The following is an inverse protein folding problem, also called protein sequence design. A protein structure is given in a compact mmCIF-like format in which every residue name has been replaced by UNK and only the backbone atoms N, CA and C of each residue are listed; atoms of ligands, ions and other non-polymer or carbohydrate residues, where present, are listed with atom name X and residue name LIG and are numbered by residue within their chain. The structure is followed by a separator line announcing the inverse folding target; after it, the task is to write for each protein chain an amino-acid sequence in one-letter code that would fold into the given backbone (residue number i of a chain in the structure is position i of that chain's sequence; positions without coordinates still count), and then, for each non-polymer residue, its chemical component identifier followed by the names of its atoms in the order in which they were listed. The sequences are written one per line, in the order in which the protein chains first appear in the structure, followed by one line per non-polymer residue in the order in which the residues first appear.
data_IF_858213085796
#
_entry.id   IF_858213085796
#
_cell.length_a   1.000
_cell.length_b   1.000
_cell.length_c   1.000
_cell.angle_alpha   90.00
_cell.angle_beta   90.00
_cell.angle_gamma   90.00
#
_symmetry.space_group_name_H-M   'P 1'
#
loop_
_entity.id
_entity.type
_entity.pdbx_description
1 polymer ?
#
# COMPACT_ATOMS: atom_id res chain seq x y z
N UNK A 1 29.95 -33.55 -69.66
CA UNK A 1 29.13 -33.78 -69.12
C UNK A 1 27.88 -32.88 -68.78
N UNK A 2 27.04 -32.52 -69.50
CA UNK A 2 25.70 -32.12 -69.33
C UNK A 2 24.66 -32.49 -68.61
N UNK A 3 23.86 -32.34 -67.71
CA UNK A 3 22.51 -33.05 -67.76
C UNK A 3 21.49 -33.11 -66.38
N UNK A 4 21.34 -31.82 -66.14
CA UNK A 4 20.13 -31.14 -65.53
C UNK A 4 19.01 -32.44 -65.86
N UNK A 5 18.47 -33.41 -64.84
CA UNK A 5 16.77 -34.03 -65.58
C UNK A 5 16.01 -33.44 -64.82
N UNK A 6 15.19 -33.03 -65.61
CA UNK A 6 14.00 -31.98 -65.86
C UNK A 6 13.00 -33.35 -65.38
N UNK A 7 12.05 -33.90 -64.59
CA UNK A 7 10.87 -33.73 -64.35
C UNK A 7 10.30 -35.46 -64.45
N UNK A 8 9.88 -35.87 -62.88
CA UNK A 8 8.65 -36.23 -62.87
C UNK A 8 8.24 -36.15 -61.86
N UNK A 9 6.75 -35.65 -61.58
CA UNK A 9 6.10 -34.75 -60.60
C UNK A 9 5.73 -35.94 -59.75
N UNK A 10 5.71 -35.73 -58.36
CA UNK A 10 4.86 -35.93 -57.09
C UNK A 10 5.66 -35.13 -55.92
N UNK A 11 5.35 -34.43 -55.81
CA UNK A 11 5.72 -33.46 -54.62
C UNK A 11 5.03 -34.17 -53.35
N UNK A 12 5.83 -34.49 -52.23
CA UNK A 12 4.92 -35.40 -51.29
C UNK A 12 3.81 -34.44 -50.72
N UNK A 13 2.58 -34.94 -51.08
CA UNK A 13 1.42 -34.34 -50.30
C UNK A 13 1.48 -34.41 -48.60
N UNK A 14 2.26 -32.82 -48.38
CA UNK A 14 1.79 -32.89 -46.84
C UNK A 14 0.63 -32.86 -46.22
N UNK A 15 0.24 -34.06 -45.43
CA UNK A 15 -0.84 -34.44 -45.24
C UNK A 15 -1.75 -33.94 -44.21
N UNK A 16 -1.05 -33.22 -43.62
CA UNK A 16 -1.67 -32.03 -42.50
C UNK A 16 -2.11 -30.64 -43.43
N UNK A 17 -1.69 -30.57 -44.54
CA UNK A 17 -2.44 -28.93 -44.94
C UNK A 17 -3.49 -28.93 -45.47
N UNK A 18 -4.66 -29.79 -45.60
CA UNK A 18 -5.76 -30.07 -45.54
C UNK A 18 -6.53 -29.32 -44.88
N UNK A 19 -6.72 -28.82 -43.92
CA UNK A 19 -7.73 -28.33 -43.08
C UNK A 19 -7.55 -26.97 -42.44
N UNK A 20 -6.28 -26.12 -43.62
CA UNK A 20 -6.68 -24.33 -42.75
C UNK A 20 -7.75 -24.45 -42.53
N UNK A 21 -8.50 -24.34 -41.80
CA UNK A 21 -9.62 -23.05 -41.43
C UNK A 21 -8.60 -21.70 -40.96
N UNK A 22 -8.76 -20.93 -41.50
CA UNK A 22 -8.17 -19.88 -41.44
C UNK A 22 -8.55 -19.66 -39.35
N UNK A 23 -7.01 -19.52 -39.04
CA UNK A 23 -7.27 -19.27 -37.54
C UNK A 23 -7.49 -18.08 -37.37
N UNK A 24 -8.73 -17.22 -37.14
CA UNK A 24 -9.08 -16.33 -36.91
C UNK A 24 -7.87 -15.52 -36.39
N UNK A 25 -7.72 -14.30 -37.63
CA UNK A 25 -6.26 -13.94 -37.90
C UNK A 25 -6.00 -13.29 -36.40
N UNK A 26 -4.56 -13.51 -35.68
CA UNK A 26 -4.62 -13.33 -34.67
C UNK A 26 -4.78 -11.69 -33.87
N UNK A 27 -4.95 -10.73 -34.67
CA UNK A 27 -5.47 -9.65 -34.35
C UNK A 27 -7.06 -9.99 -33.91
N UNK A 28 -7.99 -9.98 -34.65
CA UNK A 28 -9.28 -10.43 -34.01
C UNK A 28 -9.55 -10.80 -33.17
N UNK A 29 -9.18 -12.19 -33.03
CA UNK A 29 -9.00 -12.77 -31.38
C UNK A 29 -8.75 -11.74 -30.14
N UNK A 30 -7.58 -11.63 -30.41
CA UNK A 30 -6.79 -10.48 -29.64
C UNK A 30 -7.90 -9.40 -29.32
N UNK A 31 -9.01 -8.65 -30.05
CA UNK A 31 -9.52 -7.31 -30.17
C UNK A 31 -10.81 -7.90 -29.58
N UNK A 32 -11.35 -9.17 -29.59
CA UNK A 32 -12.25 -9.58 -28.93
C UNK A 32 -12.03 -9.96 -28.09
N UNK A 33 -11.23 -10.50 -26.94
CA UNK A 33 -10.85 -10.79 -26.06
C UNK A 33 -10.52 -9.93 -24.88
N UNK A 34 -9.95 -8.81 -25.53
CA UNK A 34 -9.83 -7.74 -25.06
C UNK A 34 -11.53 -6.62 -24.53
N UNK A 35 -12.07 -7.03 -25.67
CA UNK A 35 -13.65 -6.59 -25.07
C UNK A 35 -14.30 -7.21 -24.53
N UNK A 36 -13.94 -8.60 -24.37
CA UNK A 36 -14.94 -9.44 -23.33
C UNK A 36 -14.08 -9.01 -22.04
N UNK A 37 -12.98 -8.50 -21.70
CA UNK A 37 -12.28 -8.24 -20.77
C UNK A 37 -12.60 -7.17 -20.20
N UNK A 38 -12.72 -6.06 -20.90
CA UNK A 38 -13.31 -4.57 -21.07
C UNK A 38 -14.87 -4.57 -20.14
N UNK A 39 -15.38 -5.39 -20.70
CA UNK A 39 -16.74 -5.48 -20.39
C UNK A 39 -16.62 -5.92 -18.90
N UNK A 40 -16.29 -7.48 -18.54
CA UNK A 40 -16.37 -7.76 -17.69
C UNK A 40 -15.50 -6.69 -16.12
N UNK A 41 -15.07 -5.83 -16.82
CA UNK A 41 -13.92 -5.32 -15.80
C UNK A 41 -15.08 -3.88 -15.58
N UNK A 42 -15.86 -3.17 -16.61
CA UNK A 42 -16.53 -2.28 -16.06
C UNK A 42 -17.81 -2.58 -15.50
N UNK A 43 -18.51 -3.95 -15.58
CA UNK A 43 -19.45 -4.84 -14.52
C UNK A 43 -19.10 -4.83 -12.97
N UNK A 44 -17.96 -5.09 -12.65
CA UNK A 44 -17.40 -5.03 -11.47
C UNK A 44 -17.14 -3.79 -11.10
N UNK A 45 -16.81 -2.79 -12.20
CA UNK A 45 -16.23 -1.46 -11.71
C UNK A 45 -17.41 -0.44 -11.10
N UNK A 46 -18.78 -0.95 -11.18
CA UNK A 46 -19.76 -0.43 -10.90
C UNK A 46 -19.92 -0.85 -8.75
N UNK A 47 -19.37 -1.91 -8.64
CA UNK A 47 -19.23 -2.32 -7.65
C UNK A 47 -18.84 -2.40 -6.31
N UNK A 48 -17.20 -1.61 -7.21
CA UNK A 48 -16.42 -1.64 -6.33
C UNK A 48 -15.75 0.38 -6.18
N UNK A 49 -15.22 0.74 -4.95
CA UNK A 49 -14.65 2.09 -4.50
C UNK A 49 -13.41 2.10 -3.95
N UNK A 50 -12.55 3.27 -4.36
CA UNK A 50 -11.64 3.25 -4.00
C UNK A 50 -11.05 3.03 -2.71
N UNK A 51 -10.38 2.16 -2.41
CA UNK A 51 -9.75 1.51 -1.06
C UNK A 51 -8.59 2.44 -0.58
N UNK A 52 -9.03 3.65 -0.06
CA UNK A 52 -7.84 4.43 0.48
C UNK A 52 -7.19 3.60 2.01
N UNK A 53 -5.80 2.88 1.09
CA UNK A 53 -4.80 2.35 1.97
C UNK A 53 -3.51 3.43 2.13
N UNK A 54 -4.09 4.30 3.21
CA UNK A 54 -2.79 5.00 3.90
C UNK A 54 -1.53 4.05 4.34
N UNK A 55 -0.69 4.57 3.71
CA UNK A 55 0.22 3.53 3.81
C UNK A 55 1.12 4.66 4.57
N UNK A 56 1.18 4.13 6.36
CA UNK A 56 1.38 5.05 7.45
C UNK A 56 3.06 4.54 8.25
N UNK A 57 3.75 5.57 8.90
CA UNK A 57 4.92 4.75 9.53
C UNK A 57 4.44 4.19 10.34
N UNK A 58 4.87 3.07 11.21
CA UNK A 58 5.28 2.04 12.20
C UNK A 58 5.44 2.81 13.36
N UNK A 59 6.14 3.82 13.00
CA UNK A 59 6.47 4.51 14.51
C UNK A 59 6.08 6.05 13.88
N UNK A 60 5.52 6.77 14.58
CA UNK A 60 5.67 8.33 14.35
C UNK A 60 5.65 8.79 15.63
N UNK A 61 6.98 9.87 15.86
CA UNK A 61 7.10 10.71 16.66
C UNK A 61 6.07 11.60 17.12
N UNK A 62 5.66 12.01 18.45
CA UNK A 62 5.26 13.51 18.94
C UNK A 62 5.70 14.27 18.74
N UNK A 63 5.48 15.80 17.84
CA UNK A 63 6.02 16.66 17.32
C UNK A 63 6.79 17.57 18.49
N UNK A 64 6.51 17.18 19.56
CA UNK A 64 6.83 17.70 20.77
C UNK A 64 7.38 16.85 21.37
N UNK A 65 9.11 16.51 21.15
CA UNK A 65 9.63 15.53 22.58
C UNK A 65 10.19 16.22 23.60
N UNK A 66 9.59 16.43 24.56
CA UNK A 66 9.58 16.55 26.15
C UNK A 66 11.41 16.55 26.14
N UNK A 67 11.43 17.50 26.74
CA UNK A 67 12.80 18.45 27.33
C UNK A 67 13.22 17.33 28.87
N UNK A 68 14.25 16.67 28.33
CA UNK A 68 14.80 15.77 30.02
C UNK A 68 15.01 16.64 31.28
N UNK A 69 13.90 16.17 32.15
CA UNK A 69 14.02 17.30 32.87
C UNK A 69 15.36 16.58 34.00
N UNK A 70 16.36 17.42 34.62
CA UNK A 70 17.36 16.76 34.99
C UNK A 70 16.88 17.01 36.64
N UNK A 71 16.55 16.05 37.53
CA UNK A 71 16.95 15.94 38.82
C UNK A 71 17.02 16.92 39.43
N UNK A 72 16.59 17.28 40.62
CA UNK A 72 16.64 18.24 41.20
C UNK A 72 16.92 18.30 42.77
N UNK A 73 17.22 18.01 44.00
CA UNK A 73 16.94 17.58 45.16
C UNK A 73 16.09 19.05 45.85
N UNK A 74 14.51 18.78 45.97
CA UNK A 74 14.25 19.94 46.95
C UNK A 74 14.04 19.75 48.13
N UNK A 75 14.41 20.09 49.15
CA UNK A 75 13.79 20.07 50.18
C UNK A 75 11.64 19.71 50.29
N UNK A 76 11.28 18.59 51.41
CA UNK A 76 9.60 19.12 51.40
C UNK A 76 9.54 20.29 51.85
N UNK A 77 8.82 20.75 51.13
CA UNK A 77 7.77 22.42 51.68
C UNK A 77 6.54 22.19 52.27
N UNK A 78 6.13 22.15 53.20
CA UNK A 78 4.79 21.97 53.61
C UNK A 78 3.41 23.11 53.22
N UNK A 79 4.09 23.63 52.87
CA UNK A 79 3.28 25.48 52.64
C UNK A 79 2.95 25.15 50.60
N UNK A 80 3.00 24.61 50.45
CA UNK A 80 2.82 24.53 48.65
C UNK A 80 1.33 24.21 48.51
N UNK A 81 0.34 24.03 49.66
CA UNK A 81 -0.86 23.18 49.64
C UNK A 81 -1.34 24.12 50.34
N UNK A 82 -1.00 25.65 51.02
CA UNK A 82 -1.86 25.96 52.16
C UNK A 82 -2.45 27.40 51.21
N UNK A 83 -2.42 27.65 49.93
CA UNK A 83 -3.17 28.34 49.05
C UNK A 83 -4.44 27.74 48.29
N UNK A 84 -4.42 26.24 48.79
CA UNK A 84 -4.96 25.54 47.67
C UNK A 84 -6.26 25.21 48.44
N UNK A 85 -7.46 25.88 48.50
CA UNK A 85 -8.74 25.54 49.81
C UNK A 85 -8.80 26.34 50.73
N UNK A 86 -8.63 25.87 52.05
CA UNK A 86 -8.74 26.47 53.07
C UNK A 86 -7.21 26.51 54.08
N UNK A 87 -6.37 26.49 53.44
CA UNK A 87 -4.91 26.10 54.35
C UNK A 87 -4.92 26.98 55.35
N UNK A 88 -4.19 26.37 56.68
CA UNK A 88 -4.09 26.61 58.11
C UNK A 88 -2.66 27.00 57.73
N UNK A 89 -1.88 28.37 57.71
CA UNK A 89 -0.65 28.16 57.62
C UNK A 89 -0.11 27.98 59.41
N UNK A 90 1.11 27.48 59.33
CA UNK A 90 1.80 27.70 61.04
C UNK A 90 2.13 29.09 61.57
N UNK A 91 1.84 29.05 62.14
CA UNK A 91 1.64 31.04 62.90
C UNK A 91 3.12 30.05 63.69
N UNK A 92 4.26 30.04 63.63
CA UNK A 92 5.32 29.81 64.71
C UNK A 92 5.26 31.30 65.75
N UNK A 93 4.23 31.20 66.52
CA UNK A 93 4.83 32.38 67.79
C UNK A 93 5.74 32.37 68.55
N UNK A 94 6.99 33.01 68.40
CA UNK A 94 7.54 33.08 68.89
C UNK A 94 7.74 33.85 70.23
N UNK A 95 7.27 33.53 71.37
CA UNK A 95 7.14 33.65 72.57
C UNK A 95 8.67 33.93 73.01
N UNK A 96 9.23 34.67 72.88
CA UNK A 96 9.91 35.35 73.94
C UNK A 96 10.14 34.47 75.18
N UNK A 97 11.12 34.11 75.26
CA UNK A 97 11.36 33.60 76.80
C UNK A 97 12.42 34.01 77.49
#
# INVERSE_FOLDING_TARGET
MFGFVYGTGASPQRPWASNLVAAPTGHDVNTVDIHKEKVARREIGILTTNKNTSRTHKIIAPGNMERPVRYIRKPIDYTLLDDVGHGVKVRTLIINL
#
